data_IF_958182449629
#
_entry.id   IF_958182449629
#
_cell.length_a   1.000
_cell.length_b   1.000
_cell.length_c   1.000
_cell.angle_alpha   90.00
_cell.angle_beta   90.00
_cell.angle_gamma   90.00
#
_symmetry.space_group_name_H-M   'P 1'
#
loop_
_entity.id
_entity.type
_entity.pdbx_description
1 polymer ?
#
# COMPACT_ATOMS: atom_id res chain seq x y z
N UNK A 1 16.09 2.49 -2.32
CA UNK A 1 15.75 1.76 -1.53
C UNK A 1 15.01 0.65 -2.07
N UNK A 2 15.97 -0.49 -1.77
CA UNK A 2 15.51 -2.01 -2.27
C UNK A 2 13.67 -2.63 -1.70
N UNK A 3 12.87 -2.34 -2.90
CA UNK A 3 11.30 -2.64 -2.75
C UNK A 3 11.37 -4.27 -2.16
N UNK A 4 11.97 -5.42 -2.66
CA UNK A 4 11.96 -6.58 -2.11
C UNK A 4 12.40 -6.47 -0.92
N UNK A 5 13.36 -5.72 -0.25
CA UNK A 5 13.98 -5.80 1.19
C UNK A 5 13.18 -4.86 1.83
N UNK A 6 12.74 -3.99 1.46
CA UNK A 6 11.82 -2.93 2.50
C UNK A 6 10.69 -3.41 2.40
N UNK A 7 10.09 -3.93 1.39
CA UNK A 7 8.55 -4.09 1.31
C UNK A 7 8.34 -5.52 1.53
N UNK A 8 8.68 -6.60 0.95
CA UNK A 8 8.83 -8.34 1.23
C UNK A 8 8.97 -8.34 2.31
N UNK A 9 10.13 -8.43 2.93
CA UNK A 9 10.28 -8.50 3.90
C UNK A 9 10.50 -7.97 5.35
N UNK A 10 9.59 -6.83 5.42
CA UNK A 10 8.47 -6.46 6.47
C UNK A 10 7.26 -7.12 6.73
N UNK A 11 6.82 -7.00 5.17
CA UNK A 11 5.29 -8.12 5.11
C UNK A 11 5.63 -9.58 5.41
N UNK A 12 6.79 -10.33 4.70
CA UNK A 12 6.75 -11.53 4.75
C UNK A 12 7.47 -12.07 6.77
N UNK A 13 7.08 -11.63 7.31
CA UNK A 13 7.25 -11.75 9.03
C UNK A 13 6.01 -12.44 9.46
N UNK A 14 5.00 -11.97 9.33
CA UNK A 14 3.36 -11.89 9.75
C UNK A 14 2.75 -12.50 8.77
N UNK A 15 1.60 -13.85 9.03
CA UNK A 15 0.62 -13.92 8.15
C UNK A 15 -0.37 -13.32 9.08
N UNK A 16 -1.57 -12.99 8.52
CA UNK A 16 -2.82 -12.79 8.52
C UNK A 16 -2.90 -11.40 9.29
N UNK A 17 -2.19 -10.23 8.15
CA UNK A 17 -2.60 -8.73 8.72
C UNK A 17 -3.39 -8.01 8.44
N UNK A 18 -4.07 -7.84 9.21
CA UNK A 18 -5.41 -6.76 8.56
C UNK A 18 -4.65 -5.15 8.68
N UNK A 19 -4.68 -4.82 7.18
CA UNK A 19 -4.56 -3.49 6.82
C UNK A 19 -5.63 -2.85 6.54
N UNK A 20 -5.68 -1.61 7.67
CA UNK A 20 -6.35 -0.56 7.33
C UNK A 20 -6.74 0.37 5.71
N UNK A 21 -7.23 0.35 5.37
CA UNK A 21 -8.10 1.12 4.64
C UNK A 21 -7.93 2.91 5.03
N UNK A 22 -7.17 3.78 4.07
CA UNK A 22 -7.40 4.91 3.98
C UNK A 22 -8.60 5.73 4.17
N UNK A 23 -9.44 5.06 3.75
CA UNK A 23 -11.11 5.57 3.31
C UNK A 23 -11.86 5.15 4.54
N UNK A 24 -11.56 3.79 5.31
CA UNK A 24 -11.70 3.69 6.49
C UNK A 24 -13.10 2.30 5.84
N UNK A 25 -13.49 1.96 4.49
CA UNK A 25 -14.55 1.40 4.02
C UNK A 25 -14.03 -0.08 3.54
N UNK A 26 -12.98 -0.41 3.23
CA UNK A 26 -12.39 -1.52 2.32
C UNK A 26 -10.81 -1.93 3.04
N UNK A 27 -11.43 -2.34 4.54
CA UNK A 27 -10.31 -3.06 5.11
C UNK A 27 -9.47 -4.62 4.33
N UNK A 28 -8.10 -4.68 4.62
CA UNK A 28 -8.28 -6.11 3.52
C UNK A 28 -7.00 -6.98 4.40
N UNK A 29 -7.00 -8.23 4.82
CA UNK A 29 -6.20 -8.88 5.27
C UNK A 29 -5.10 -9.64 4.55
N UNK A 30 -4.17 -9.39 4.36
CA UNK A 30 -2.55 -10.22 3.78
C UNK A 30 -2.79 -11.05 4.53
N UNK A 31 -2.64 -12.46 3.75
CA UNK A 31 -2.38 -13.80 4.38
C UNK A 31 -1.20 -14.29 3.91
N UNK A 32 -0.28 -13.58 3.01
CA UNK A 32 0.83 -14.54 2.45
C UNK A 32 1.21 -13.29 1.04
N UNK A 33 2.51 -13.83 0.61
CA UNK A 33 2.96 -13.08 0.13
C UNK A 33 3.81 -14.17 -0.90
N UNK A 34 3.76 -14.50 -1.78
CA UNK A 34 4.03 -15.46 -2.86
C UNK A 34 5.13 -14.74 -4.01
N UNK A 35 5.66 -15.24 -5.00
CA UNK A 35 6.05 -14.85 -6.19
C UNK A 35 5.39 -14.50 -7.01
N UNK A 36 4.02 -14.99 -7.17
CA UNK A 36 2.55 -14.45 -7.83
C UNK A 36 2.42 -13.52 -7.32
N UNK A 37 2.74 -12.80 -6.53
CA UNK A 37 1.74 -11.50 -5.09
C UNK A 37 1.55 -11.42 -4.22
N UNK A 38 0.87 -10.49 -3.93
CA UNK A 38 0.12 -10.26 -2.34
C UNK A 38 -1.02 -10.86 -2.84
N UNK A 39 -1.50 -11.98 -1.37
CA UNK A 39 -2.53 -12.76 -1.25
C UNK A 39 -3.21 -12.01 0.07
N UNK A 40 -4.45 -11.59 -0.84
CA UNK A 40 -5.48 -10.66 0.20
C UNK A 40 -6.61 -10.92 0.39
N UNK A 41 -7.02 -10.94 1.40
CA UNK A 41 -8.82 -10.70 1.05
C UNK A 41 -9.48 -9.49 2.00
N UNK A 42 -10.37 -9.37 1.18
CA UNK A 42 -11.44 -7.98 0.97
C UNK A 42 -12.18 -8.48 2.48
N UNK A 43 -12.27 -7.20 3.28
CA UNK A 43 -13.33 -7.68 4.45
C UNK A 43 -14.86 -8.09 4.17
N UNK A 44 -15.00 -7.75 2.65
CA UNK A 44 -16.17 -8.50 1.71
C UNK A 44 -16.11 -9.95 1.58
N UNK A 45 -15.20 -10.39 2.23
CA UNK A 45 -14.78 -11.67 1.98
C UNK A 45 -14.14 -12.92 1.47
N UNK A 46 -13.93 -11.89 -0.04
CA UNK A 46 -13.63 -11.97 -0.85
C UNK A 46 -11.86 -11.87 -1.12
N UNK A 47 -11.05 -13.28 -1.68
CA UNK A 47 -9.75 -13.47 -1.87
C UNK A 47 -9.21 -13.06 -3.36
N UNK A 48 -8.15 -11.90 -3.32
CA UNK A 48 -7.33 -11.38 -4.26
C UNK A 48 -6.03 -11.43 -4.25
N UNK A 49 -5.81 -11.67 -5.36
CA UNK A 49 -3.86 -11.83 -5.52
C UNK A 49 -3.59 -10.43 -6.44
N UNK A 50 -3.08 -9.37 -5.46
CA UNK A 50 -2.38 -8.24 -6.00
C UNK A 50 -1.03 -8.53 -6.74
N UNK A 51 -0.77 -8.34 -8.29
CA UNK A 51 0.82 -8.48 -8.54
C UNK A 51 1.81 -7.25 -7.61
N UNK A 52 3.30 -8.32 -7.75
CA UNK A 52 4.16 -7.02 -7.09
C UNK A 52 4.32 -6.01 -8.40
N UNK A 53 4.27 -6.36 -9.32
CA UNK A 53 4.34 -5.41 -10.62
C UNK A 53 3.71 -3.82 -10.38
N UNK A 54 2.72 -4.19 -9.84
CA UNK A 54 1.54 -3.05 -9.83
C UNK A 54 1.95 -2.23 -8.52
N UNK A 55 2.23 -2.84 -7.07
CA UNK A 55 2.79 -2.33 -5.74
C UNK A 55 4.17 -1.43 -5.94
N UNK A 56 4.76 -2.04 -7.23
CA UNK A 56 6.48 -1.57 -7.31
C UNK A 56 5.94 -0.59 -8.11
N UNK A 57 5.35 -0.71 -9.13
CA UNK A 57 5.15 0.57 -9.98
C UNK A 57 4.70 1.74 -9.31
N UNK A 58 4.06 2.04 -8.67
CA UNK A 58 3.39 2.74 -7.39
C UNK A 58 4.35 3.27 -6.44
N UNK A 59 4.89 2.06 -6.08
CA UNK A 59 5.84 2.64 -5.38
C UNK A 59 7.40 3.15 -5.61
N UNK A 60 7.42 2.92 -6.60
CA UNK A 60 9.00 3.38 -7.82
C UNK A 60 8.77 4.77 -8.05
N UNK A 61 7.17 5.20 -8.51
CA UNK A 61 6.61 6.50 -9.00
C UNK A 61 6.57 7.44 -7.27
N UNK A 62 6.24 6.78 -6.45
CA UNK A 62 6.27 7.39 -5.33
C UNK A 62 7.37 7.68 -4.31
N UNK A 63 8.96 7.19 -4.78
CA UNK A 63 10.03 7.18 -5.06
C UNK A 63 10.41 8.20 -5.52
N UNK A 64 10.05 8.89 -6.64
CA UNK A 64 10.54 9.45 -7.61
C UNK A 64 9.98 10.93 -7.48
N UNK A 65 8.10 10.59 -7.33
CA UNK A 65 7.92 12.07 -7.32
C UNK A 65 7.76 12.41 -5.59
N UNK A 66 8.25 11.77 -4.56
CA UNK A 66 8.06 12.10 -3.12
C UNK A 66 6.37 11.96 -3.02
N UNK A 67 5.41 12.60 -3.37
CA UNK A 67 3.91 12.72 -3.45
C UNK A 67 3.35 11.85 -4.78
N UNK A 68 2.63 10.73 -4.09
CA UNK A 68 1.75 10.80 -5.56
C UNK A 68 0.32 10.13 -4.91
N UNK A 69 -0.46 10.18 -6.52
CA UNK A 69 -1.94 9.72 -6.21
C UNK A 69 -1.67 8.32 -7.02
N UNK A 70 -2.31 6.86 -6.56
CA UNK A 70 -1.93 5.75 -6.75
C UNK A 70 -2.68 5.47 -8.13
N UNK A 71 -3.51 6.18 -8.75
CA UNK A 71 -4.84 6.62 -9.78
C UNK A 71 -3.42 7.04 -10.94
N UNK A 72 -3.01 7.91 -10.74
CA UNK A 72 -2.20 8.84 -11.52
C UNK A 72 -0.81 7.39 -11.61
N UNK A 73 -0.10 6.72 -10.70
CA UNK A 73 0.67 5.87 -10.81
C UNK A 73 0.58 4.66 -11.74
N UNK A 74 -0.94 4.36 -11.86
CA UNK A 74 -1.39 3.46 -12.81
C UNK A 74 -2.07 3.73 -13.50
N UNK A 75 -2.00 5.05 -14.13
CA UNK A 75 -2.45 5.28 -15.21
C UNK A 75 -4.25 5.05 -16.12
N UNK A 76 -4.67 5.09 -14.89
CA UNK A 76 -5.97 4.62 -14.60
C UNK A 76 -6.51 3.07 -15.29
N UNK A 77 -5.70 2.13 -14.77
CA UNK A 77 -5.98 1.04 -14.84
C UNK A 77 -5.91 0.45 -13.86
N UNK A 78 -8.18 0.75 -13.87
CA UNK A 78 -8.63 0.74 -12.77
C UNK A 78 -9.18 -0.57 -11.90
N UNK A 79 -8.20 -1.64 -11.94
CA UNK A 79 -8.77 -2.48 -11.11
C UNK A 79 -7.99 -2.55 -9.60
N UNK A 80 -9.15 -2.06 -8.53
CA UNK A 80 -9.19 -1.74 -7.58
C UNK A 80 -7.70 -1.12 -6.40
N UNK A 81 -7.86 0.23 -7.42
CA UNK A 81 -6.54 1.10 -6.20
C UNK A 81 -6.21 1.24 -4.88
N UNK A 82 -7.17 0.61 -4.44
CA UNK A 82 -7.37 0.54 -2.92
C UNK A 82 -6.61 -0.45 -2.36
N UNK A 83 -6.38 -1.34 -3.06
CA UNK A 83 -5.18 -2.24 -2.69
C UNK A 83 -3.81 -1.70 -2.56
N UNK A 84 -2.90 -1.30 -3.56
CA UNK A 84 -1.84 -1.06 -3.57
C UNK A 84 -1.93 0.43 -2.64
N UNK A 85 -2.82 1.43 -2.74
CA UNK A 85 -2.68 2.21 -1.54
C UNK A 85 -2.68 1.54 -0.01
N UNK A 86 -3.53 0.68 -0.07
CA UNK A 86 -4.06 0.56 1.65
C UNK A 86 -2.40 -0.29 1.59
N UNK A 87 -2.06 -1.01 1.14
CA UNK A 87 -0.60 -2.27 1.46
C UNK A 87 0.35 -0.77 1.79
N UNK A 88 0.44 0.30 0.62
CA UNK A 88 1.79 1.57 1.21
C UNK A 88 1.23 1.99 2.01
N UNK A 89 -0.17 2.77 2.16
CA UNK A 89 -0.26 3.58 3.48
C UNK A 89 -0.06 2.84 5.03
N UNK A 90 -0.10 1.73 4.57
CA UNK A 90 0.16 0.90 6.46
C UNK A 90 2.07 0.66 6.11
N UNK A 91 2.56 0.59 5.26
CA UNK A 91 3.97 0.92 4.94
C UNK A 91 4.77 2.42 6.54
N UNK A 92 5.45 1.59 6.80
CA UNK A 92 5.73 2.52 8.36
C UNK A 92 7.16 3.83 8.14
N UNK A 93 7.41 3.98 6.45
CA UNK A 93 7.74 5.21 5.56
C UNK A 93 6.54 5.88 4.86
N UNK A 94 5.24 5.17 4.33
CA UNK A 94 4.56 5.61 3.37
C UNK A 94 3.24 6.56 4.75
N UNK A 95 3.02 7.66 4.66
CA UNK A 95 2.08 8.47 5.13
C UNK A 95 1.05 8.65 4.03
N UNK A 96 -0.30 9.10 4.30
CA UNK A 96 -1.64 9.54 3.86
C UNK A 96 -2.19 10.36 3.97
N UNK A 97 -2.39 11.25 2.90
CA UNK A 97 -3.53 12.51 3.05
C UNK A 97 -4.58 12.58 2.20
N UNK A 98 -5.40 13.84 2.40
CA UNK A 98 -6.13 14.17 1.03
C UNK A 98 -5.87 15.05 0.84
N UNK A 99 -5.22 15.62 -0.38
CA UNK A 99 -4.93 16.81 -1.71
C UNK A 99 -6.29 17.10 -1.95
N UNK A 100 -6.97 18.03 -2.33
CA UNK A 100 -8.31 18.38 -3.33
C UNK A 100 -9.18 17.35 -3.40
N UNK A 101 -9.75 16.56 -2.50
CA UNK A 101 -10.60 15.45 -2.22
C UNK A 101 -10.11 14.39 -2.83
N UNK A 102 -8.70 14.07 -2.79
CA UNK A 102 -8.12 12.90 -3.95
C UNK A 102 -6.92 12.37 -2.76
N UNK A 103 -6.63 10.91 -2.76
CA UNK A 103 -6.08 10.57 -1.61
C UNK A 103 -4.50 10.60 -2.45
N UNK A 104 -3.73 10.85 -1.31
CA UNK A 104 -2.16 10.90 -2.04
C UNK A 104 -1.64 10.14 -0.85
N UNK A 105 -0.13 9.68 -1.78
CA UNK A 105 0.55 8.79 -0.63
C UNK A 105 1.45 9.42 -0.49
N UNK A 106 2.57 9.72 0.76
CA UNK A 106 3.43 10.73 1.04
C UNK A 106 4.65 9.29 1.27
N UNK A 107 5.97 9.93 0.59
CA UNK A 107 7.22 9.37 1.13
C UNK A 107 7.92 9.63 2.02
N UNK A 108 8.55 9.00 3.11
CA UNK A 108 8.81 9.84 4.26
C UNK A 108 10.44 9.49 4.14
N UNK A 109 11.25 9.99 4.14
CA UNK A 109 12.83 9.51 4.39
C UNK A 109 13.56 8.31 5.65
N UNK A 110 12.23 8.35 6.33
CA UNK A 110 12.55 7.62 7.46
C UNK A 110 11.56 6.93 8.11
N UNK A 111 11.31 5.76 9.00
CA UNK A 111 10.22 5.09 10.02
C UNK A 111 9.45 6.49 10.74
N UNK A 112 8.35 6.59 10.18
CA UNK A 112 7.63 7.54 11.09
C UNK A 112 6.93 6.94 11.76
N UNK A 113 5.93 5.98 12.01
CA UNK A 113 5.33 5.42 12.51
C UNK A 113 4.79 3.80 12.20
N UNK A 114 4.62 2.97 13.19
CA UNK A 114 4.76 1.40 13.34
C UNK A 114 4.13 0.80 12.12
N UNK A 115 4.71 -0.21 11.65
CA UNK A 115 4.20 -0.92 10.96
C UNK A 115 2.46 -1.49 10.86
N UNK A 116 1.80 -1.60 10.23
CA UNK A 116 0.60 -1.56 9.98
C UNK A 116 -0.40 -0.74 10.59
N UNK A 117 -0.10 0.57 11.25
CA UNK A 117 -0.45 1.71 11.12
C UNK A 117 -0.78 2.29 10.38
N UNK A 118 -1.99 3.11 10.14
CA UNK A 118 -2.16 4.62 9.75
C UNK A 118 -1.65 5.76 10.22
N UNK A 119 -0.92 6.79 8.97
CA UNK A 119 -0.60 7.95 9.56
C UNK A 119 -0.76 8.73 8.41
N UNK A 120 -1.95 9.75 9.14
CA UNK A 120 -2.61 11.22 8.23
C UNK A 120 -1.14 11.87 8.42
N UNK A 121 -1.00 12.51 7.18
CA UNK A 121 0.44 13.55 7.25
C UNK A 121 -0.58 14.66 7.28
N UNK A 122 0.14 15.46 8.17
CA UNK A 122 -0.79 16.52 9.13
C UNK A 122 0.44 17.70 8.01
#
# INVERSE_FOLDING_TARGET
MDYNLNVCQNLTSHEDIELQSISGRADIVLHKIDQAGYHLTCADGKHFTEPHSRVEKVFQKLLENGVIHVDAALENSGTRRNIPETLLANLPFVEHGKIEHRKHLYLQDGHTHDKWTLKCAD
#
